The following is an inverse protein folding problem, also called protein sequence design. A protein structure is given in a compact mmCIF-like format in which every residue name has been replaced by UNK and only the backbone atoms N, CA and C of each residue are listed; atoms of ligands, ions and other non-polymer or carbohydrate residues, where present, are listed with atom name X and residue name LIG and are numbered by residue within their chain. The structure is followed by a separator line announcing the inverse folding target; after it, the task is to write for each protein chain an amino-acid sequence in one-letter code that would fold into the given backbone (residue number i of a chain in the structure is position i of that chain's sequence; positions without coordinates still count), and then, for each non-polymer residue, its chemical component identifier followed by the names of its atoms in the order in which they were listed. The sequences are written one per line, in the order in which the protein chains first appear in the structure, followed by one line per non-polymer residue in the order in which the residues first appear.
data_IF_758246678058
#
_entry.id   IF_758246678058
#
_cell.length_a   1.000
_cell.length_b   1.000
_cell.length_c   1.000
_cell.angle_alpha   90.00
_cell.angle_beta   90.00
_cell.angle_gamma   90.00
#
_symmetry.space_group_name_H-M   'P 1'
#
loop_
_entity.id
_entity.type
_entity.pdbx_description
1 polymer ?
#
# COMPACT_ATOMS: atom_id res chain seq x y z
N UNK A 1 -36.16 -9.07 5.24
CA UNK A 1 -36.36 -8.61 7.17
C UNK A 1 -35.86 -6.91 7.20
N UNK A 2 -36.20 -6.27 8.16
CA UNK A 2 -36.23 -5.10 8.22
C UNK A 2 -34.72 -4.43 9.40
N UNK A 3 -33.36 -4.80 8.67
CA UNK A 3 -31.94 -4.34 9.23
C UNK A 3 -32.01 -3.07 9.06
N UNK A 4 -32.54 -2.31 10.34
CA UNK A 4 -32.32 -0.90 10.37
C UNK A 4 -30.86 -0.73 10.67
N UNK A 5 -30.07 0.07 9.48
CA UNK A 5 -29.03 0.42 9.66
C UNK A 5 -29.32 2.37 9.95
N UNK A 6 -28.48 2.22 11.04
CA UNK A 6 -28.42 3.97 11.39
C UNK A 6 -26.90 4.15 11.08
N UNK A 7 -26.89 5.22 9.94
CA UNK A 7 -25.04 5.91 9.93
C UNK A 7 -24.59 5.86 11.26
N UNK A 8 -23.18 5.52 11.04
CA UNK A 8 -22.20 5.98 11.72
C UNK A 8 -21.99 7.27 11.83
N UNK A 9 -21.70 8.00 13.26
CA UNK A 9 -22.29 9.36 13.12
C UNK A 9 -20.41 9.80 13.69
N UNK A 10 -19.45 9.08 13.53
CA UNK A 10 -17.95 9.47 13.44
C UNK A 10 -17.27 9.64 12.19
N UNK A 11 -16.37 10.64 11.74
CA UNK A 11 -15.82 10.98 10.46
C UNK A 11 -15.48 10.21 9.86
N UNK A 12 -15.36 9.75 8.43
CA UNK A 12 -14.71 9.43 7.42
C UNK A 12 -12.69 9.23 7.70
N UNK A 13 -12.47 8.65 7.70
CA UNK A 13 -10.60 8.75 7.12
C UNK A 13 -10.11 9.87 6.34
N UNK A 14 -10.60 9.90 5.55
CA UNK A 14 -10.63 11.14 4.68
C UNK A 14 -10.99 12.62 5.30
N UNK A 15 -11.80 12.69 6.03
CA UNK A 15 -12.44 13.50 6.98
C UNK A 15 -11.16 13.83 7.95
N UNK A 16 -10.67 13.04 8.63
CA UNK A 16 -9.76 13.10 9.52
C UNK A 16 -8.43 13.31 9.54
N UNK A 17 -7.82 12.80 8.22
CA UNK A 17 -6.75 13.29 7.67
C UNK A 17 -6.64 14.47 7.06
N UNK A 18 -7.94 15.39 6.26
CA UNK A 18 -8.23 16.49 6.16
C UNK A 18 -7.96 17.06 7.27
N UNK A 19 -8.58 17.02 8.74
CA UNK A 19 -8.38 18.10 9.69
C UNK A 19 -7.44 17.84 10.54
N UNK A 20 -6.70 16.81 10.51
CA UNK A 20 -5.23 16.62 10.72
C UNK A 20 -4.48 17.87 9.93
N UNK A 21 -4.32 17.68 9.03
CA UNK A 21 -3.21 18.13 8.06
C UNK A 21 -3.57 19.80 8.08
N UNK A 22 -5.10 19.87 8.07
CA UNK A 22 -5.38 21.44 7.90
C UNK A 22 -5.40 22.07 9.62
N UNK A 23 -4.61 21.72 10.55
CA UNK A 23 -4.29 21.96 11.84
C UNK A 23 -2.56 22.14 11.96
N UNK A 24 -2.39 21.58 10.45
CA UNK A 24 -0.33 21.88 11.54
C UNK A 24 0.10 20.60 10.58
N UNK A 25 1.38 20.71 9.90
CA UNK A 25 2.16 19.68 9.70
C UNK A 25 2.04 17.98 10.51
N UNK A 26 2.28 16.72 10.03
CA UNK A 26 1.79 16.10 10.38
C UNK A 26 2.85 14.96 9.69
N UNK A 27 3.10 13.76 9.94
CA UNK A 27 3.47 12.73 9.73
C UNK A 27 2.89 11.37 9.36
N UNK A 28 2.31 10.97 7.84
CA UNK A 28 1.59 10.21 7.92
C UNK A 28 2.21 8.47 7.87
N UNK A 29 1.86 7.67 8.30
CA UNK A 29 1.87 6.27 8.55
C UNK A 29 1.03 5.40 7.74
N UNK A 30 1.04 4.70 6.63
CA UNK A 30 0.15 4.17 5.96
C UNK A 30 0.47 2.81 5.69
N UNK A 31 -0.38 1.94 6.63
CA UNK A 31 -0.01 0.44 6.75
C UNK A 31 -1.02 -0.50 6.04
N UNK A 32 -1.73 -0.39 5.16
CA UNK A 32 -2.38 -0.62 4.38
C UNK A 32 -2.84 0.01 2.96
N UNK A 33 -4.52 -0.48 2.42
CA UNK A 33 -4.59 -0.08 1.19
C UNK A 33 -4.11 1.82 1.25
N UNK A 34 -4.19 2.33 -0.68
CA UNK A 34 -3.95 3.50 -0.53
C UNK A 34 -4.88 4.37 -0.23
N UNK A 35 -6.26 4.30 -0.76
CA UNK A 35 -7.57 4.41 -1.27
C UNK A 35 -7.67 5.51 -0.34
N UNK A 36 -7.59 5.72 1.34
CA UNK A 36 -7.81 7.19 2.31
C UNK A 36 -7.11 8.23 1.43
N UNK A 37 -5.95 7.73 1.34
CA UNK A 37 -4.98 8.88 0.80
C UNK A 37 -4.64 9.37 0.24
N UNK A 38 -4.97 8.27 -1.50
CA UNK A 38 -5.54 9.12 -2.15
C UNK A 38 -6.61 9.98 -2.79
N UNK A 39 -7.87 9.75 -2.36
CA UNK A 39 -8.59 10.76 -2.25
C UNK A 39 -8.09 11.74 -1.46
N UNK A 40 -7.69 11.97 -0.13
CA UNK A 40 -7.55 13.08 -0.08
C UNK A 40 -6.16 13.75 -0.85
N UNK A 41 -5.51 12.94 -1.31
CA UNK A 41 -4.25 13.88 -2.33
C UNK A 41 -5.05 14.43 -3.59
N UNK A 42 -6.20 13.86 -3.79
CA UNK A 42 -6.68 14.42 -5.45
C UNK A 42 -7.62 15.42 -4.88
N UNK A 43 -8.57 15.06 -3.89
CA UNK A 43 -9.65 16.06 -3.40
C UNK A 43 -9.31 17.38 -2.62
N UNK A 44 -7.76 17.50 -1.83
CA UNK A 44 -7.56 18.77 -1.22
C UNK A 44 -5.96 18.55 -1.40
N UNK A 45 -5.27 18.84 -2.79
CA UNK A 45 -3.61 19.17 -2.95
C UNK A 45 -3.50 19.69 -2.46
N UNK A 46 -3.76 20.95 -2.55
CA UNK A 46 -3.15 21.75 -0.90
C UNK A 46 -2.66 21.52 0.07
N UNK A 47 -2.90 21.04 0.66
CA UNK A 47 -2.70 20.75 1.70
C UNK A 47 -1.82 19.68 1.86
N UNK A 48 -1.00 18.62 0.51
CA UNK A 48 0.13 17.94 0.82
C UNK A 48 1.55 18.21 0.93
N UNK A 49 1.29 19.70 1.41
CA UNK A 49 2.59 20.96 1.72
C UNK A 49 2.23 20.11 3.49
N UNK A 50 1.79 19.95 3.82
CA UNK A 50 1.41 20.02 5.39
C UNK A 50 1.62 17.87 5.83
N UNK A 51 2.03 17.79 4.87
CA UNK A 51 2.75 15.88 4.99
C UNK A 51 4.18 16.17 5.15
N UNK A 52 4.47 16.04 6.28
CA UNK A 52 6.27 15.96 6.75
C UNK A 52 7.01 15.09 6.18
N UNK A 53 6.53 13.76 6.36
CA UNK A 53 6.88 12.65 6.27
C UNK A 53 6.08 11.21 5.98
N UNK A 54 6.11 10.52 5.42
CA UNK A 54 5.26 9.83 5.08
C UNK A 54 6.03 7.99 5.15
N UNK A 55 5.18 6.95 5.60
CA UNK A 55 6.09 5.95 5.14
C UNK A 55 4.62 4.74 5.25
N UNK A 56 5.07 4.09 3.98
CA UNK A 56 3.79 3.19 3.51
C UNK A 56 4.70 1.62 3.73
N UNK A 57 3.67 0.98 3.83
CA UNK A 57 3.85 -0.62 4.23
C UNK A 57 3.33 -0.77 2.35
N UNK A 58 3.93 -1.53 1.87
CA UNK A 58 3.31 -1.76 0.29
C UNK A 58 3.97 -2.37 -0.52
N UNK A 59 4.03 -3.48 -1.62
CA UNK A 59 4.75 -3.70 -2.57
C UNK A 59 6.23 -4.27 -2.48
N UNK A 60 6.45 -4.59 -3.30
CA UNK A 60 7.74 -5.98 -3.66
C UNK A 60 8.58 -5.52 -4.94
N UNK A 61 9.75 -4.64 -4.13
CA UNK A 61 10.84 -4.25 -4.94
C UNK A 61 11.80 -5.65 -5.29
N UNK A 62 11.98 -5.78 -6.81
CA UNK A 62 12.42 -7.15 -7.23
C UNK A 62 14.37 -6.76 -6.81
N UNK A 63 14.97 -7.51 -5.97
CA UNK A 63 16.15 -7.75 -5.62
C UNK A 63 17.15 -8.10 -7.07
N UNK A 64 18.50 -6.88 -6.89
CA UNK A 64 19.05 -7.68 -7.85
C UNK A 64 19.74 -8.67 -7.56
N UNK A 65 19.81 -9.26 -6.98
CA UNK A 65 20.05 -11.07 -6.38
C UNK A 65 19.09 -11.95 -6.62
N UNK A 66 18.73 -12.53 -8.01
CA UNK A 66 17.53 -13.72 -7.97
C UNK A 66 17.84 -15.30 -7.45
N UNK A 67 19.04 -15.18 -6.94
CA UNK A 67 19.37 -16.62 -6.01
C UNK A 67 19.81 -16.65 -4.59
N UNK A 68 19.14 -14.77 -4.09
CA UNK A 68 19.61 -14.36 -2.78
C UNK A 68 18.95 -15.78 -1.83
N UNK A 69 18.10 -15.99 -2.24
CA UNK A 69 17.59 -17.21 -0.81
C UNK A 69 17.67 -19.19 -1.49
N UNK A 70 18.43 -18.68 -2.39
CA UNK A 70 19.19 -20.59 -3.08
C UNK A 70 20.45 -19.65 -3.45
N UNK A 71 21.24 -20.31 -2.45
CA UNK A 71 23.08 -20.01 -2.78
C UNK A 71 23.00 -21.29 -3.74
N UNK A 72 24.26 -21.27 -4.64
CA UNK A 72 24.56 -22.16 -5.72
C UNK A 72 24.65 -23.71 -4.88
N UNK A 73 24.51 -23.81 -3.69
CA UNK A 73 25.12 -25.39 -3.09
C UNK A 73 24.11 -25.95 -2.30
N UNK A 74 23.14 -24.67 -2.97
CA UNK A 74 21.59 -25.83 -1.77
C UNK A 74 20.35 -26.25 -2.84
N UNK A 75 20.88 -26.61 -4.13
CA UNK A 75 20.15 -27.85 -4.86
C UNK A 75 20.55 -29.15 -5.21
N UNK A 76 19.76 -30.12 -4.19
CA UNK A 76 18.29 -29.97 -4.86
C UNK A 76 17.08 -29.22 -3.74
N UNK A 77 17.63 -28.73 -2.51
CA UNK A 77 16.32 -28.66 -1.05
C UNK A 77 15.94 -27.13 -1.79
N UNK A 78 16.52 -26.42 -2.12
CA UNK A 78 15.84 -24.87 -2.54
C UNK A 78 15.92 -25.20 -3.92
N UNK A 79 14.10 -24.74 -4.44
CA UNK A 79 13.95 -24.65 -5.92
C UNK A 79 13.46 -23.08 -5.81
N UNK A 80 14.45 -22.29 -6.63
CA UNK A 80 14.19 -20.79 -7.33
C UNK A 80 12.76 -20.39 -7.14
N UNK A 81 11.56 -21.83 -8.16
CA UNK A 81 10.60 -21.17 -7.89
C UNK A 81 9.91 -20.88 -6.61
N UNK A 82 10.77 -21.11 -5.30
CA UNK A 82 10.03 -20.71 -4.17
C UNK A 82 10.88 -19.37 -3.84
N UNK A 83 12.14 -19.26 -4.46
CA UNK A 83 12.76 -18.44 -3.98
C UNK A 83 13.08 -17.11 -5.67
N UNK A 84 11.85 -16.06 -5.47
CA UNK A 84 12.10 -15.41 -6.37
C UNK A 84 11.23 -13.90 -5.24
N UNK A 85 11.38 -12.59 -6.09
CA UNK A 85 10.73 -11.78 -6.00
C UNK A 85 9.31 -11.85 -5.98
N UNK A 86 8.63 -13.00 -5.73
CA UNK A 86 6.69 -12.84 -5.67
C UNK A 86 6.46 -12.06 -4.84
N UNK A 87 5.33 -11.42 -4.88
CA UNK A 87 4.37 -10.58 -3.73
C UNK A 87 4.00 -11.19 -2.86
N UNK A 88 3.22 -11.35 -2.05
CA UNK A 88 2.67 -11.94 -1.06
C UNK A 88 1.22 -12.12 -1.38
N UNK A 89 0.54 -12.37 -2.20
CA UNK A 89 -0.46 -12.79 -3.32
C UNK A 89 -1.42 -13.99 -3.15
N UNK A 90 -1.57 -14.59 -2.03
CA UNK A 90 -1.57 -15.99 -1.98
C UNK A 90 -2.43 -16.84 -2.90
N UNK A 91 -3.81 -16.15 -3.50
CA UNK A 91 -4.38 -17.11 -4.54
C UNK A 91 -4.07 -16.35 -5.62
N UNK A 92 -3.09 -15.20 -5.74
CA UNK A 92 -2.95 -14.34 -7.20
C UNK A 92 -1.48 -15.19 -7.39
N UNK A 93 -0.74 -16.14 -7.19
CA UNK A 93 0.25 -16.78 -7.84
C UNK A 93 0.59 -16.94 -9.26
N UNK A 94 -0.96 -16.84 -10.03
CA UNK A 94 -0.58 -17.44 -11.59
C UNK A 94 -1.31 -16.04 -12.66
N UNK A 95 -1.35 -14.87 -11.99
CA UNK A 95 -2.29 -14.02 -12.90
C UNK A 95 -1.29 -12.66 -12.15
N UNK A 96 -0.77 -12.53 -11.17
CA UNK A 96 -0.43 -11.50 -10.66
C UNK A 96 0.86 -12.21 -8.99
N UNK A 97 1.87 -12.73 -9.84
CA UNK A 97 2.73 -13.12 -8.75
C UNK A 97 3.79 -12.31 -8.47
N UNK A 98 4.28 -11.01 -8.35
CA UNK A 98 5.00 -9.99 -8.37
C UNK A 98 3.87 -9.22 -7.20
N UNK A 99 2.82 -9.35 -7.14
CA UNK A 99 1.77 -8.28 -6.20
C UNK A 99 1.86 -8.26 -4.94
N UNK A 100 2.12 -7.03 -4.33
CA UNK A 100 2.09 -7.14 -2.66
C UNK A 100 0.51 -6.83 -2.52
N UNK A 101 -0.56 -7.39 -1.45
CA UNK A 101 -1.63 -7.12 -0.98
C UNK A 101 -2.12 -5.69 -0.73
N UNK A 102 -1.18 -4.59 -0.27
CA UNK A 102 -1.31 -3.02 0.32
C UNK A 102 -1.69 -2.35 -1.24
N UNK A 103 -0.66 -2.53 -2.36
CA UNK A 103 -0.82 -2.79 -3.20
C UNK A 103 -1.95 -2.68 -4.56
N UNK A 104 -2.57 -4.40 -4.41
CA UNK A 104 -2.79 -5.04 -5.50
C UNK A 104 -4.60 -4.60 -4.58
N UNK A 105 -5.04 -4.36 -4.03
CA UNK A 105 -6.53 -3.95 -3.18
C UNK A 105 -6.95 -2.62 -3.91
N UNK A 106 -5.78 -1.72 -4.33
CA UNK A 106 -6.48 -0.80 -4.80
C UNK A 106 -4.54 -0.08 -6.03
N UNK A 107 -4.15 -0.80 -6.85
CA UNK A 107 -3.20 -0.58 -7.61
C UNK A 107 -3.25 1.13 -8.22
N UNK A 108 -4.26 1.78 -8.64
CA UNK A 108 -4.54 3.07 -8.97
C UNK A 108 -4.57 3.99 -7.72
N UNK A 109 -4.46 3.64 -6.59
CA UNK A 109 -5.01 4.94 -5.69
C UNK A 109 -3.57 4.72 -5.12
N UNK A 110 -3.11 3.52 -5.08
CA UNK A 110 -1.59 3.52 -4.90
C UNK A 110 -0.36 4.03 -5.88
N UNK A 111 -0.56 3.94 -7.21
CA UNK A 111 -0.11 4.64 -8.11
C UNK A 111 -0.24 6.20 -7.67
N UNK A 112 -1.65 6.82 -7.59
CA UNK A 112 -1.79 8.06 -7.13
C UNK A 112 -0.56 8.55 -6.20
N UNK A 113 -1.01 7.86 -4.72
CA UNK A 113 0.05 7.92 -3.67
C UNK A 113 1.46 7.99 -3.84
N UNK A 114 2.28 6.86 -4.56
CA UNK A 114 3.75 6.72 -4.68
C UNK A 114 3.83 8.11 -5.76
N UNK A 115 3.35 8.39 -6.66
CA UNK A 115 3.54 8.95 -7.79
C UNK A 115 3.17 10.24 -7.46
N UNK A 116 2.32 10.68 -7.01
CA UNK A 116 1.69 12.15 -6.65
C UNK A 116 2.58 12.82 -5.35
N UNK A 117 3.62 11.95 -4.83
CA UNK A 117 4.21 12.24 -3.08
C UNK A 117 5.82 12.79 -3.43
N UNK A 118 6.17 11.87 -4.74
CA UNK A 118 7.16 12.77 -5.35
C UNK A 118 7.40 13.80 -6.09
#
# INVERSE_FOLDING_TARGET
GNRGYSPLGQPTAQEVIIQTLSSGPATVIIIGAHTNFAIFLTTHPHLKKNVEHIYVMGGGVRSKNPTGCCPENSRPVCRIGQCGDHGNLFTGYTSNPYAEFNIFLDPFSAYQVIYMIY
#
